data_IF_986715079956
#
_entry.id   IF_986715079956
#
_cell.length_a   1.000
_cell.length_b   1.000
_cell.length_c   1.000
_cell.angle_alpha   90.00
_cell.angle_beta   90.00
_cell.angle_gamma   90.00
#
_symmetry.space_group_name_H-M   'P 1'
#
loop_
_entity.id
_entity.type
_entity.pdbx_description
1 polymer ?
#
# COMPACT_ATOMS: atom_id res chain seq x y z
N UNK A 1 -4.78 -13.60 -18.42
CA UNK A 1 -3.80 -13.30 -17.15
C UNK A 1 -2.70 -12.02 -17.73
N UNK A 2 -2.43 -11.54 -19.18
CA UNK A 2 -1.46 -10.16 -19.17
C UNK A 2 -2.35 -9.00 -19.05
N UNK A 3 -3.84 -9.10 -19.19
CA UNK A 3 -4.86 -7.83 -19.63
C UNK A 3 -4.88 -6.30 -18.18
N UNK A 4 -5.13 -7.98 -17.59
CA UNK A 4 -5.28 -7.35 -15.70
C UNK A 4 -3.52 -6.66 -15.20
N UNK A 5 -3.21 -6.96 -15.71
CA UNK A 5 -1.55 -6.71 -15.12
C UNK A 5 -1.25 -5.46 -16.01
N UNK A 6 -1.47 -5.42 -17.37
CA UNK A 6 -1.46 -4.04 -18.12
C UNK A 6 -2.41 -3.49 -17.86
N UNK A 7 -3.37 -3.41 -17.49
CA UNK A 7 -4.45 -2.25 -16.83
C UNK A 7 -4.56 -1.56 -15.47
N UNK A 8 -3.62 -2.66 -14.51
CA UNK A 8 -2.63 -1.93 -13.10
C UNK A 8 -1.51 -1.20 -13.69
N UNK A 9 -1.05 -1.55 -14.41
CA UNK A 9 0.58 -0.88 -14.88
C UNK A 9 -0.04 0.73 -15.78
N UNK A 10 -0.95 0.49 -16.65
CA UNK A 10 -1.23 1.68 -17.13
C UNK A 10 -2.52 2.42 -16.23
N UNK A 11 -2.91 2.10 -14.79
CA UNK A 11 -3.43 2.47 -13.76
C UNK A 11 -2.27 3.55 -13.21
N UNK A 12 -1.47 2.44 -12.92
CA UNK A 12 -0.36 3.25 -12.08
C UNK A 12 0.63 4.24 -12.58
N UNK A 13 0.32 4.34 -13.85
CA UNK A 13 1.10 5.12 -14.57
C UNK A 13 0.24 6.09 -14.60
N UNK A 14 -1.11 6.28 -14.71
CA UNK A 14 -1.91 7.30 -14.43
C UNK A 14 -1.60 8.62 -13.79
N UNK A 15 -2.36 9.50 -13.73
CA UNK A 15 -1.90 10.83 -12.76
C UNK A 15 -3.16 10.74 -11.38
N UNK A 16 -4.25 10.10 -11.72
CA UNK A 16 -4.79 9.36 -10.67
C UNK A 16 -4.20 8.31 -9.64
N UNK A 17 -3.62 7.10 -10.40
CA UNK A 17 -3.01 6.04 -9.84
C UNK A 17 -1.60 6.56 -9.09
N UNK A 18 -0.98 7.62 -9.98
CA UNK A 18 -0.07 7.87 -9.31
C UNK A 18 -0.43 9.27 -7.74
N UNK A 19 -1.04 9.39 -7.79
CA UNK A 19 -1.81 10.45 -6.60
C UNK A 19 -2.39 8.58 -5.58
N UNK A 20 -3.05 8.30 -5.88
CA UNK A 20 -3.05 6.94 -4.83
C UNK A 20 -2.27 6.63 -4.60
N UNK A 21 -0.98 6.22 -5.48
CA UNK A 21 0.07 5.68 -5.00
C UNK A 21 0.91 6.74 -3.85
N UNK A 22 1.57 7.89 -4.26
CA UNK A 22 1.79 8.43 -3.10
C UNK A 22 1.18 8.77 -1.98
N UNK A 23 -0.48 9.19 -1.90
CA UNK A 23 -1.28 9.47 -0.78
C UNK A 23 -0.90 8.13 0.24
N UNK A 24 -0.85 6.60 -0.54
CA UNK A 24 -0.41 5.20 -0.07
C UNK A 24 0.95 5.60 0.54
N UNK A 25 2.13 5.89 -0.36
CA UNK A 25 2.90 6.24 0.41
C UNK A 25 3.58 6.99 1.16
N UNK A 26 2.85 8.22 1.40
CA UNK A 26 2.73 9.24 2.38
C UNK A 26 1.88 8.74 3.65
N UNK A 27 0.96 7.96 3.65
CA UNK A 27 0.50 7.17 4.61
C UNK A 27 1.37 5.98 5.06
N UNK A 28 2.16 5.14 4.23
CA UNK A 28 2.82 4.82 4.40
C UNK A 28 4.01 4.90 4.92
N UNK A 29 4.72 6.17 4.66
CA UNK A 29 6.03 6.35 4.90
C UNK A 29 6.04 7.46 6.68
N UNK A 30 4.94 7.22 7.07
CA UNK A 30 4.43 8.14 8.52
C UNK A 30 4.61 7.05 9.29
N UNK A 31 5.49 7.23 10.07
CA UNK A 31 6.19 6.49 11.23
C UNK A 31 5.36 5.95 12.15
N UNK A 32 4.48 6.71 12.55
CA UNK A 32 3.25 6.79 13.49
C UNK A 32 2.82 5.35 12.71
N UNK A 33 2.06 5.38 11.92
CA UNK A 33 1.21 4.27 11.06
C UNK A 33 1.92 3.02 10.85
N UNK A 34 3.57 3.02 10.57
CA UNK A 34 4.43 1.98 10.88
C UNK A 34 4.26 1.23 11.80
N UNK A 35 4.63 2.46 12.83
CA UNK A 35 4.81 1.71 14.36
C UNK A 35 3.16 0.49 14.72
N UNK A 36 2.12 1.92 14.64
CA UNK A 36 0.56 0.92 14.64
C UNK A 36 0.51 -0.16 14.07
N UNK A 37 1.11 -0.45 12.89
CA UNK A 37 0.81 -1.86 11.79
C UNK A 37 1.75 -2.55 12.34
N UNK A 38 2.86 -2.32 12.64
CA UNK A 38 4.14 -3.22 13.43
C UNK A 38 3.21 -3.68 14.78
N UNK A 39 2.63 -3.20 15.46
CA UNK A 39 1.67 -3.66 16.97
C UNK A 39 0.83 -4.56 16.35
N UNK A 40 -0.13 -4.21 15.47
CA UNK A 40 -1.08 -4.83 15.27
C UNK A 40 -1.02 -6.16 14.34
N UNK A 41 0.32 -6.24 13.40
CA UNK A 41 0.59 -7.27 12.60
C UNK A 41 1.53 -8.21 13.77
N UNK A 42 2.01 -7.33 14.73
CA UNK A 42 2.75 -8.47 15.83
C UNK A 42 1.59 -9.23 17.00
N UNK A 43 0.45 -8.44 16.96
CA UNK A 43 -0.85 -9.06 17.32
C UNK A 43 -1.71 -9.78 17.21
N UNK A 44 -1.54 -9.63 15.48
CA UNK A 44 -2.00 -11.23 14.76
C UNK A 44 -0.99 -12.14 14.44
N UNK A 45 0.21 -12.11 14.53
CA UNK A 45 1.49 -13.19 14.39
C UNK A 45 1.62 -13.71 15.79
N UNK A 46 1.00 -12.91 17.02
CA UNK A 46 1.12 -13.66 18.28
C UNK A 46 0.12 -14.43 19.21
N UNK A 47 -1.30 -14.69 18.00
CA UNK A 47 -2.38 -15.05 18.02
C UNK A 47 -2.23 -16.53 17.10
N UNK A 48 -1.35 -17.23 17.17
CA UNK A 48 -0.84 -18.73 16.84
C UNK A 48 -0.24 -19.10 17.80
#
# INVERSE_FOLDING_TARGET
MSGLIARLTRFSRSPQGRRTIASARRAAADPRKRAQARRLFGRLRGRR
#
